data_IF_375189225385
#
_entry.id   IF_375189225385
#
_cell.length_a   1.000
_cell.length_b   1.000
_cell.length_c   1.000
_cell.angle_alpha   90.00
_cell.angle_beta   90.00
_cell.angle_gamma   90.00
#
_symmetry.space_group_name_H-M   'P 1'
#
loop_
_entity.id
_entity.type
_entity.pdbx_description
1 polymer ?
#
# COMPACT_ATOMS: atom_id res chain seq x y z
N UNK A 1 11.84 -10.97 -5.07
CA UNK A 1 10.73 -9.67 -5.80
C UNK A 1 11.02 -9.39 -7.11
N UNK A 2 9.80 -9.18 -7.30
CA UNK A 2 9.62 -9.00 -8.87
C UNK A 2 8.63 -7.33 -9.04
N UNK A 3 9.16 -6.96 -10.17
CA UNK A 3 8.35 -6.08 -10.97
C UNK A 3 6.95 -5.99 -11.44
N UNK A 4 6.64 -4.92 -11.70
CA UNK A 4 4.97 -5.02 -12.99
C UNK A 4 5.18 -5.94 -14.08
N UNK A 5 6.51 -5.90 -14.68
CA UNK A 5 6.91 -6.28 -15.85
C UNK A 5 7.19 -8.11 -15.64
N UNK A 6 7.17 -8.91 -14.35
CA UNK A 6 7.48 -9.86 -13.63
C UNK A 6 9.25 -10.35 -13.86
N UNK A 7 9.82 -9.12 -13.56
CA UNK A 7 11.15 -9.02 -14.06
C UNK A 7 11.64 -8.93 -12.52
N UNK A 8 12.98 -9.69 -12.12
CA UNK A 8 13.49 -9.65 -10.88
C UNK A 8 14.27 -8.44 -10.99
N UNK A 9 13.60 -8.20 -9.49
CA UNK A 9 14.24 -6.58 -9.20
C UNK A 9 15.22 -6.56 -8.21
N UNK A 10 16.33 -5.90 -8.00
CA UNK A 10 17.79 -5.89 -7.40
C UNK A 10 17.79 -6.15 -5.80
N UNK A 11 18.40 -6.57 -4.77
CA UNK A 11 18.37 -6.94 -3.37
C UNK A 11 19.42 -5.53 -3.06
N UNK A 12 18.42 -4.29 -3.12
CA UNK A 12 19.61 -3.03 -3.06
C UNK A 12 18.65 -2.61 -1.65
N UNK A 13 17.94 -2.87 -0.88
CA UNK A 13 17.18 -2.56 0.70
C UNK A 13 16.21 -1.41 -0.18
N UNK A 14 16.02 -0.79 -1.38
CA UNK A 14 15.10 0.25 -1.88
C UNK A 14 14.37 -0.25 -3.00
N UNK A 15 14.88 -1.05 -3.99
CA UNK A 15 13.65 -1.68 -5.04
C UNK A 15 12.43 -2.60 -4.34
N UNK A 16 11.50 -1.97 -4.37
CA UNK A 16 10.66 -2.68 -3.88
C UNK A 16 9.32 -3.45 -4.78
N UNK A 17 8.90 -4.47 -4.87
CA UNK A 17 8.37 -5.45 -5.48
C UNK A 17 7.23 -6.43 -5.23
N UNK A 18 6.66 -7.09 -5.87
CA UNK A 18 5.76 -8.37 -5.28
C UNK A 18 6.37 -9.52 -4.54
N UNK A 19 6.66 -9.76 -3.93
CA UNK A 19 7.32 -10.98 -3.05
C UNK A 19 6.77 -11.87 -3.46
N UNK A 20 7.50 -12.88 -3.87
CA UNK A 20 7.32 -14.20 -4.49
C UNK A 20 7.92 -15.55 -3.57
N UNK A 21 7.40 -16.48 -3.36
CA UNK A 21 7.79 -17.56 -2.75
C UNK A 21 8.08 -18.68 -3.61
N UNK A 22 9.09 -19.52 -2.68
CA UNK A 22 9.58 -21.19 -3.23
C UNK A 22 9.76 -21.93 -2.50
N UNK A 23 9.40 -23.14 -2.58
CA UNK A 23 9.93 -24.50 -1.38
C UNK A 23 9.45 -25.24 -1.13
N UNK A 24 10.05 -26.31 -0.73
CA UNK A 24 9.06 -27.20 -0.33
C UNK A 24 7.99 -27.38 0.71
N UNK A 25 7.99 -26.35 1.88
CA UNK A 25 7.15 -26.13 2.50
C UNK A 25 5.99 -25.04 2.22
N UNK A 26 6.20 -24.29 0.77
CA UNK A 26 5.13 -23.74 0.12
C UNK A 26 4.08 -24.59 -0.74
N UNK A 27 2.80 -23.94 0.13
CA UNK A 27 1.44 -24.90 -0.72
C UNK A 27 1.36 -24.89 -2.20
N UNK A 28 1.20 -25.73 -2.72
CA UNK A 28 0.91 -25.98 -4.19
C UNK A 28 -0.20 -26.19 -4.82
N UNK A 29 -1.23 -26.05 -4.32
CA UNK A 29 -2.67 -26.00 -4.31
C UNK A 29 -3.22 -25.60 -2.62
N UNK A 30 -4.77 -25.25 -3.02
CA UNK A 30 -5.40 -25.02 -2.49
C UNK A 30 -6.37 -26.23 -1.89
N UNK A 31 -7.05 -26.35 -0.91
CA UNK A 31 -8.33 -27.73 -0.45
C UNK A 31 -9.04 -27.69 -1.47
N UNK A 32 -9.38 -29.03 -1.86
CA UNK A 32 -9.62 -29.13 -3.13
C UNK A 32 -9.99 -28.16 -4.29
N UNK A 33 -8.89 -27.55 -4.66
CA UNK A 33 -8.21 -27.20 -5.75
C UNK A 33 -9.50 -25.31 -5.69
N UNK A 34 -10.13 -25.30 -4.44
CA UNK A 34 -10.86 -24.35 -4.61
C UNK A 34 -10.06 -22.73 -4.83
N UNK A 35 -10.48 -21.84 -5.89
CA UNK A 35 -9.86 -21.03 -6.22
C UNK A 35 -8.35 -20.89 -7.38
N UNK A 36 -8.58 -22.04 -7.81
CA UNK A 36 -7.66 -22.34 -9.11
C UNK A 36 -6.25 -22.75 -8.37
N UNK A 37 -5.34 -22.54 -9.58
CA UNK A 37 -3.71 -22.21 -9.33
C UNK A 37 -3.56 -21.62 -8.87
N UNK A 38 -3.01 -21.56 -7.44
CA UNK A 38 -2.24 -20.34 -6.91
C UNK A 38 -0.82 -20.16 -6.89
N UNK A 39 -0.27 -20.55 -8.24
CA UNK A 39 1.33 -20.52 -8.49
C UNK A 39 1.52 -19.93 -10.05
N UNK A 40 2.41 -18.87 -10.17
CA UNK A 40 3.14 -18.29 -11.13
C UNK A 40 4.14 -19.03 -11.15
N UNK A 41 4.34 -19.01 -13.05
CA UNK A 41 5.42 -19.69 -13.74
C UNK A 41 5.94 -18.32 -14.15
N UNK A 42 7.47 -18.58 -13.80
CA UNK A 42 8.68 -17.93 -14.67
C UNK A 42 8.97 -18.30 -15.31
N UNK A 43 9.84 -18.02 -16.60
CA UNK A 43 10.44 -17.73 -18.19
C UNK A 43 11.08 -19.53 -17.46
N UNK A 44 11.56 -19.32 -16.80
CA UNK A 44 12.49 -20.97 -16.21
C UNK A 44 11.63 -22.23 -16.36
N UNK A 45 10.46 -21.95 -16.05
CA UNK A 45 9.31 -22.99 -15.26
C UNK A 45 9.17 -23.78 -14.26
N UNK A 46 9.54 -22.63 -13.59
CA UNK A 46 9.64 -22.35 -11.99
C UNK A 46 8.08 -22.10 -11.24
N UNK A 47 7.55 -22.81 -10.31
CA UNK A 47 6.48 -21.94 -10.20
C UNK A 47 6.56 -21.64 -8.42
N UNK A 48 5.83 -19.80 -8.52
CA UNK A 48 6.23 -19.45 -7.23
C UNK A 48 4.55 -18.60 -6.30
N UNK A 49 4.92 -18.79 -5.57
CA UNK A 49 3.73 -18.67 -5.08
C UNK A 49 3.35 -17.26 -4.45
N UNK A 50 2.38 -16.36 -4.90
CA UNK A 50 2.36 -15.27 -4.77
C UNK A 50 2.04 -14.44 -3.62
N UNK A 51 2.49 -14.14 -2.70
CA UNK A 51 2.39 -13.53 -1.05
C UNK A 51 0.88 -12.75 -1.06
N UNK A 52 1.35 -11.72 -2.19
CA UNK A 52 0.06 -10.69 -2.42
C UNK A 52 0.71 -9.47 -1.26
N UNK A 53 2.25 -9.75 -0.76
CA UNK A 53 2.76 -8.63 -0.23
C UNK A 53 4.04 -8.35 -1.42
N UNK A 54 4.62 -6.85 -0.66
CA UNK A 54 5.37 -6.17 -1.05
C UNK A 54 6.32 -5.80 -0.51
N UNK A 55 7.66 -6.07 -0.88
CA UNK A 55 8.69 -6.27 0.02
C UNK A 55 9.84 -5.84 -0.62
N UNK A 56 10.62 -4.90 -0.06
CA UNK A 56 12.31 -5.14 -0.71
C UNK A 56 13.20 -5.74 0.37
N UNK A 57 14.54 -6.20 -0.32
CA UNK A 57 15.68 -7.14 -0.03
C UNK A 57 16.50 -6.31 -0.21
N UNK A 58 17.54 -6.37 0.84
CA UNK A 58 18.68 -5.88 0.61
C UNK A 58 19.85 -6.59 0.11
N UNK A 59 20.84 -6.51 0.31
CA UNK A 59 22.15 -7.13 0.11
C UNK A 59 22.65 -8.08 0.84
N UNK A 60 22.39 -8.37 2.42
CA UNK A 60 22.70 -9.58 3.23
C UNK A 60 21.52 -10.54 3.22
N UNK A 61 20.32 -10.10 2.24
CA UNK A 61 19.35 -10.97 2.48
C UNK A 61 18.09 -10.91 3.35
N UNK A 62 18.38 -9.50 4.20
CA UNK A 62 17.10 -9.05 5.08
C UNK A 62 15.73 -8.41 4.35
N UNK A 63 14.76 -9.15 4.53
CA UNK A 63 13.71 -9.08 3.67
C UNK A 63 12.83 -7.46 4.62
N UNK A 64 11.95 -6.61 4.34
CA UNK A 64 11.55 -5.64 5.21
C UNK A 64 9.92 -5.49 3.89
N UNK A 65 8.86 -6.44 4.52
CA UNK A 65 7.49 -5.97 3.33
C UNK A 65 6.94 -4.38 4.15
N UNK A 66 6.31 -4.36 2.56
CA UNK A 66 6.48 -2.45 2.92
C UNK A 66 4.89 -2.24 2.46
N UNK A 67 4.43 -3.00 1.96
CA UNK A 67 3.05 -3.09 1.76
C UNK A 67 2.14 -3.84 1.49
N UNK A 68 0.78 -4.20 1.33
CA UNK A 68 0.00 -4.95 0.36
C UNK A 68 -0.06 -4.84 -1.49
N UNK A 69 0.20 -5.89 -2.12
CA UNK A 69 -0.04 -5.43 -3.76
C UNK A 69 -0.75 -5.17 -3.70
N UNK A 70 -2.00 -5.19 -3.21
CA UNK A 70 -3.54 -4.29 -3.35
C UNK A 70 -3.34 -3.22 -3.14
N UNK A 71 -2.80 -2.87 -1.84
CA UNK A 71 -2.78 -1.45 -1.17
C UNK A 71 -1.58 -0.65 -1.63
N UNK A 72 -0.95 -1.03 -2.57
CA UNK A 72 0.15 0.00 -2.63
C UNK A 72 -0.36 0.72 -3.93
N UNK A 73 -0.01 2.22 -4.26
CA UNK A 73 -0.42 3.49 -4.60
C UNK A 73 0.66 3.51 -6.54
N UNK A 74 -0.19 2.90 -7.20
CA UNK A 74 0.79 3.13 -8.34
C UNK A 74 0.50 4.36 -9.24
N UNK A 75 1.30 5.52 -9.09
CA UNK A 75 1.26 6.88 -9.50
C UNK A 75 2.37 6.57 -10.72
N UNK A 76 1.95 6.99 -11.70
CA UNK A 76 2.96 7.55 -12.84
C UNK A 76 4.22 6.42 -12.98
N UNK A 77 4.30 5.37 -12.87
CA UNK A 77 5.10 4.26 -12.84
C UNK A 77 5.80 4.09 -11.89
N UNK A 78 5.54 4.93 -10.91
CA UNK A 78 6.45 4.26 -9.77
C UNK A 78 5.66 4.13 -8.46
N UNK A 79 5.88 3.46 -7.41
CA UNK A 79 5.10 3.15 -6.25
C UNK A 79 5.46 4.04 -5.21
N UNK A 80 4.07 3.76 -4.37
CA UNK A 80 3.96 4.99 -2.80
C UNK A 80 3.39 3.49 -2.37
N UNK A 81 3.93 3.45 -1.22
CA UNK A 81 3.52 2.75 0.33
C UNK A 81 2.99 3.46 0.97
N UNK A 82 1.43 2.92 0.98
CA UNK A 82 0.13 2.97 1.86
C UNK A 82 0.65 3.27 3.04
N UNK A 83 1.43 2.05 3.76
CA UNK A 83 2.07 1.90 5.27
C UNK A 83 2.47 3.04 5.88
N UNK A 84 3.32 3.01 4.68
CA UNK A 84 4.41 4.74 5.09
C UNK A 84 3.81 5.98 5.37
N UNK A 85 3.13 6.22 4.33
CA UNK A 85 2.08 7.49 4.44
C UNK A 85 1.08 7.72 5.59
N UNK A 86 0.41 6.52 6.10
CA UNK A 86 -0.54 5.92 7.16
C UNK A 86 0.93 6.31 8.41
N UNK A 87 1.57 5.63 8.52
CA UNK A 87 2.79 5.76 9.96
C UNK A 87 3.20 7.39 10.10
N UNK A 88 3.20 7.90 8.93
CA UNK A 88 3.49 9.38 8.86
C UNK A 88 2.56 10.06 9.54
N UNK A 89 1.30 9.53 8.71
CA UNK A 89 0.07 10.57 9.63
C UNK A 89 -0.41 10.35 11.10
N UNK A 90 -0.22 9.18 11.42
CA UNK A 90 -0.64 8.66 12.99
C UNK A 90 0.60 8.92 13.71
N UNK A 91 1.86 9.51 13.47
CA UNK A 91 2.70 9.78 14.38
C UNK A 91 2.38 11.24 14.56
N UNK A 92 1.14 12.15 14.19
CA UNK A 92 1.07 13.21 14.46
C UNK A 92 -0.32 13.15 15.64
N UNK A 93 -0.05 14.47 16.63
CA UNK A 93 -0.40 14.15 17.94
C UNK A 93 -2.05 13.92 17.88
N UNK A 94 -2.78 14.53 16.60
CA UNK A 94 -4.51 14.71 17.13
C UNK A 94 -5.02 13.96 16.00
N UNK A 95 -3.85 12.86 15.03
CA UNK A 95 -4.72 11.43 14.43
C UNK A 95 -4.67 10.40 15.53
N UNK A 96 -5.38 9.88 15.55
CA UNK A 96 -6.34 8.32 15.88
C UNK A 96 -5.86 7.39 15.36
N UNK A 97 -6.42 7.69 13.91
CA UNK A 97 -5.85 6.40 12.99
C UNK A 97 -5.94 6.97 11.26
N UNK A 98 -5.38 6.82 10.76
CA UNK A 98 -5.53 6.75 9.75
C UNK A 98 -5.10 5.67 8.39
N UNK A 99 -5.71 5.86 7.25
CA UNK A 99 -5.79 5.31 6.36
C UNK A 99 -5.85 5.71 4.79
N UNK A 100 -4.20 5.18 3.69
CA UNK A 100 -4.53 5.67 2.94
C UNK A 100 -4.89 4.81 1.61
N UNK A 101 -5.29 5.60 0.83
CA UNK A 101 -6.07 4.70 -0.62
C UNK A 101 -5.55 5.07 -2.02
N UNK A 102 -5.51 4.41 -2.71
CA UNK A 102 -5.48 4.96 -4.40
C UNK A 102 -6.80 5.87 -4.52
N UNK A 103 -6.83 6.88 -5.00
CA UNK A 103 -7.96 7.46 -5.84
C UNK A 103 -7.16 7.64 -7.83
N UNK A 104 -8.49 7.66 -8.62
CA UNK A 104 -7.79 7.48 -9.38
C UNK A 104 -7.54 9.13 -9.94
N UNK A 105 -6.60 9.53 -10.87
CA UNK A 105 -6.19 10.20 -10.79
C UNK A 105 -5.46 10.67 -12.79
N UNK A 106 -5.99 11.68 -13.25
CA UNK A 106 -5.60 11.48 -15.41
C UNK A 106 -4.73 11.69 -15.66
N UNK A 107 -3.67 12.27 -15.03
CA UNK A 107 -2.33 12.21 -15.68
C UNK A 107 -1.50 10.99 -14.62
N UNK A 108 -1.59 10.78 -13.75
CA UNK A 108 -1.03 9.56 -12.56
C UNK A 108 -1.25 8.51 -12.58
N UNK A 109 -2.73 8.13 -13.20
CA UNK A 109 -3.36 6.89 -12.76
C UNK A 109 -3.72 6.76 -11.57
N UNK A 110 -3.04 6.47 -10.94
CA UNK A 110 -3.57 6.71 -9.05
C UNK A 110 -2.64 7.64 -7.98
N UNK A 111 -3.26 8.74 -7.33
CA UNK A 111 -2.80 9.37 -6.30
C UNK A 111 -3.00 8.84 -5.07
N UNK A 112 -2.02 9.20 -3.82
CA UNK A 112 -3.03 9.20 -2.45
C UNK A 112 -3.71 10.27 -2.06
N UNK A 113 -4.75 9.42 -1.53
CA UNK A 113 -5.89 9.75 -0.60
C UNK A 113 -6.05 9.09 0.40
N UNK A 114 -5.71 10.66 1.22
CA UNK A 114 -5.37 9.88 3.37
C UNK A 114 -7.09 10.50 3.91
N UNK A 115 -6.91 9.49 4.29
CA UNK A 115 -8.88 9.09 4.94
C UNK A 115 -8.06 9.09 6.70
N UNK A 116 -8.67 9.94 7.09
CA UNK A 116 -8.28 10.30 8.81
C UNK A 116 -9.55 10.94 9.53
N UNK A 117 -9.23 9.98 11.00
CA UNK A 117 -9.78 9.92 11.71
C UNK A 117 -9.13 10.63 12.99
N UNK A 118 -9.61 11.73 13.63
CA UNK A 118 -9.12 12.59 14.57
C UNK A 118 -9.12 12.12 15.57
N UNK A 119 -8.09 12.21 17.45
CA UNK A 119 -8.52 11.92 18.65
C UNK A 119 -9.57 12.67 18.81
N UNK A 120 -10.29 12.12 20.10
CA UNK A 120 -11.51 13.04 20.52
C UNK A 120 -10.54 14.35 20.86
N UNK A 121 -12.12 15.08 20.94
CA UNK A 121 -11.17 16.56 21.43
C UNK A 121 -9.96 17.65 20.61
N UNK A 122 -9.25 16.85 19.74
CA UNK A 122 -7.88 17.49 18.83
C UNK A 122 -8.20 17.65 17.33
N UNK A 123 -7.56 18.87 17.15
CA UNK A 123 -8.06 19.67 16.04
C UNK A 123 -6.96 19.49 15.07
N UNK A 124 -7.12 19.27 13.68
CA UNK A 124 -5.47 19.57 13.02
C UNK A 124 -6.56 19.70 11.35
N UNK A 125 -6.34 20.63 10.97
CA UNK A 125 -6.55 20.83 9.75
C UNK A 125 -5.79 20.00 8.60
N UNK A 126 -6.13 20.39 7.44
CA UNK A 126 -5.96 19.65 5.96
C UNK A 126 -4.23 20.11 5.67
N UNK A 127 -3.68 21.57 5.91
CA UNK A 127 -2.59 21.68 5.55
C UNK A 127 -1.72 21.55 6.52
N UNK A 128 -1.98 21.63 8.01
CA UNK A 128 -1.32 21.05 9.20
C UNK A 128 -0.67 19.79 8.88
N UNK A 129 -1.89 18.78 8.40
CA UNK A 129 -1.22 17.51 8.20
C UNK A 129 -0.56 17.18 7.14
N UNK A 130 -0.89 18.26 5.96
CA UNK A 130 0.00 17.88 4.63
C UNK A 130 1.63 18.33 5.02
N UNK A 131 1.38 19.17 5.84
CA UNK A 131 2.78 19.91 6.46
C UNK A 131 3.58 19.19 7.54
N UNK A 132 3.51 17.89 7.80
CA UNK A 132 3.45 16.74 8.70
C UNK A 132 4.73 15.46 7.99
N UNK A 133 4.37 15.58 6.30
CA UNK A 133 5.27 15.06 5.53
C UNK A 133 6.19 15.75 4.96
N UNK A 134 6.65 17.05 5.02
CA UNK A 134 7.76 17.63 5.00
C UNK A 134 9.17 16.93 5.45
N UNK A 135 9.73 17.05 4.35
CA UNK A 135 11.49 16.01 4.93
C UNK A 135 11.41 14.70 5.34
N UNK A 136 9.93 14.12 5.10
CA UNK A 136 9.60 12.58 5.78
C UNK A 136 9.55 11.21 4.48
N UNK A 137 8.63 12.16 3.25
CA UNK A 137 8.82 11.55 2.26
C UNK A 137 8.93 12.51 1.24
N UNK A 138 9.28 11.83 -0.07
CA UNK A 138 9.21 12.90 -1.21
C UNK A 138 8.04 13.50 -1.71
N UNK A 139 8.65 14.51 -2.14
CA UNK A 139 7.02 15.49 -2.96
C UNK A 139 5.95 14.49 -3.42
N UNK A 140 6.06 14.08 -4.29
CA UNK A 140 5.42 13.26 -5.44
C UNK A 140 4.62 12.09 -4.11
N UNK A 141 5.19 11.59 -3.18
CA UNK A 141 4.72 10.70 -2.37
C UNK A 141 3.49 11.35 -1.04
N UNK A 142 4.04 12.83 -1.17
CA UNK A 142 2.84 13.33 -0.22
C UNK A 142 1.17 12.85 -0.77
N UNK A 143 0.47 12.97 -0.32
CA UNK A 143 -1.12 12.64 -0.27
C UNK A 143 -1.78 13.66 -0.96
N UNK A 144 -2.57 13.69 -2.32
CA UNK A 144 -3.13 14.81 -2.86
C UNK A 144 -4.20 15.52 -2.05
N UNK A 145 -4.56 14.85 -1.38
CA UNK A 145 -5.85 15.11 -0.41
C UNK A 145 -6.18 14.35 0.62
N UNK A 146 -6.33 15.37 1.69
CA UNK A 146 -6.82 14.60 2.98
C UNK A 146 -8.65 14.51 3.56
N UNK A 147 -9.03 13.26 3.91
CA UNK A 147 -10.33 13.38 3.58
C UNK A 147 -10.74 13.24 5.45
N UNK A 148 -11.39 13.67 6.39
CA UNK A 148 -11.40 13.28 7.76
C UNK A 148 -13.09 13.07 8.23
N UNK A 149 -12.83 12.02 8.98
CA UNK A 149 -14.11 10.73 9.11
C UNK A 149 -14.10 10.39 10.56
N UNK A 150 -15.25 10.12 10.73
CA UNK A 150 -15.85 10.06 12.20
C UNK A 150 -15.30 8.60 12.63
N UNK A 151 -15.23 7.61 11.55
CA UNK A 151 -14.66 6.22 11.88
C UNK A 151 -13.72 5.55 10.87
N UNK A 152 -13.11 4.69 10.61
CA UNK A 152 -12.46 4.00 9.75
C UNK A 152 -13.12 2.58 9.99
N UNK A 153 -13.77 1.96 8.63
CA UNK A 153 -14.03 0.48 8.57
C UNK A 153 -13.01 -0.29 9.25
N UNK A 154 -13.62 -1.21 10.55
CA UNK A 154 -12.74 -2.15 11.10
C UNK A 154 -13.34 -3.71 10.54
N UNK A 155 -12.06 -4.49 10.36
CA UNK A 155 -12.53 -5.98 10.30
C UNK A 155 -12.73 -6.79 11.08
N UNK A 156 -13.10 -7.78 11.82
CA UNK A 156 -13.57 -8.42 13.20
C UNK A 156 -12.17 -8.60 13.78
N UNK A 157 -10.78 -8.55 13.16
CA UNK A 157 -9.44 -8.51 13.26
C UNK A 157 -9.29 -7.56 13.90
N UNK A 158 -9.73 -6.37 13.97
CA UNK A 158 -9.89 -4.67 14.12
C UNK A 158 -8.26 -4.25 13.18
N UNK A 159 -8.40 -5.38 11.94
CA UNK A 159 -7.53 -4.48 10.73
C UNK A 159 -8.57 -3.79 9.84
N UNK A 160 -7.78 -2.40 9.48
CA UNK A 160 -8.82 -1.28 8.39
C UNK A 160 -9.58 -2.38 7.17
N UNK A 161 -10.23 -2.20 6.88
CA UNK A 161 -10.91 -2.54 5.62
C UNK A 161 -10.84 -1.72 4.76
N UNK A 162 -9.62 -1.58 3.92
CA UNK A 162 -9.20 -0.57 2.93
C UNK A 162 -10.42 -0.59 1.99
N UNK A 163 -10.27 -2.22 1.59
CA UNK A 163 -11.51 -1.99 0.34
C UNK A 163 -12.97 -1.37 0.10
N UNK A 164 -13.38 -1.40 1.35
CA UNK A 164 -14.81 -0.26 1.61
C UNK A 164 -14.40 0.97 1.67
N UNK A 165 -13.21 1.36 2.15
CA UNK A 165 -12.89 2.65 1.74
C UNK A 165 -12.89 2.98 0.43
N UNK A 166 -12.28 2.03 0.10
CA UNK A 166 -12.42 2.15 -2.17
C UNK A 166 -13.36 2.41 -2.83
N UNK A 167 -14.32 1.67 -1.93
CA UNK A 167 -15.77 1.76 -2.86
C UNK A 167 -16.59 3.18 -2.09
N UNK A 168 -16.56 3.53 -0.74
CA UNK A 168 -16.87 4.78 -0.04
C UNK A 168 -16.60 5.78 -1.14
N UNK A 169 -15.01 5.88 -1.67
CA UNK A 169 -14.61 7.26 -2.19
C UNK A 169 -14.27 6.86 -3.76
N UNK A 170 -14.57 6.01 -4.44
CA UNK A 170 -14.71 5.43 -5.84
C UNK A 170 -14.83 6.35 -6.83
N UNK A 171 -15.97 7.41 -6.56
CA UNK A 171 -15.99 8.66 -6.89
C UNK A 171 -14.93 9.90 -6.97
N UNK A 172 -14.47 10.16 -5.71
CA UNK A 172 -13.78 11.18 -5.36
C UNK A 172 -12.44 11.86 -6.42
N UNK A 173 -13.24 13.12 -6.43
CA UNK A 173 -12.35 13.89 -7.11
C UNK A 173 -11.07 14.63 -6.47
N UNK A 174 -10.11 14.37 -6.95
CA UNK A 174 -8.89 14.95 -6.25
C UNK A 174 -8.61 16.23 -6.44
N UNK A 175 -8.33 17.46 -5.64
CA UNK A 175 -8.12 18.87 -5.88
C UNK A 175 -6.63 18.76 -7.04
N UNK A 176 -5.93 17.59 -7.25
CA UNK A 176 -4.66 17.92 -8.22
C UNK A 176 -5.51 17.61 -9.81
N UNK A 177 -6.36 16.59 -10.43
CA UNK A 177 -6.92 16.21 -10.87
C UNK A 177 -7.66 17.09 -12.23
#
# INVERSE_FOLDING_TARGET
IVGDDGGDLPWDGTSFGDLLVRGPWVLREYYKSEGGNPLKTDDSGAAWFPTGDVATIDADGYMNITDRSKDVIKSGGEWISSIEIENIAVSHPSVAMAACIAAKHPKWDERPLLVVMRKPNAEVTREELLAHYEGKVAKWQVPDDIVFVESIPLGATGKMLKTKLREQFAGYKLPTA
#
